data_IF_362609733985
#
_entry.id   IF_362609733985
#
_cell.length_a   1.000
_cell.length_b   1.000
_cell.length_c   1.000
_cell.angle_alpha   90.00
_cell.angle_beta   90.00
_cell.angle_gamma   90.00
#
_symmetry.space_group_name_H-M   'P 1'
#
loop_
_entity.id
_entity.type
_entity.pdbx_description
1 polymer ?
#
# COMPACT_ATOMS: atom_id res chain seq x y z
N UNK A 1 -37.18 3.95 -12.23
CA UNK A 1 -37.24 3.86 -12.37
C UNK A 1 -36.58 3.90 -11.58
N UNK A 2 -36.30 3.83 -11.32
CA UNK A 2 -35.63 3.48 -11.33
C UNK A 2 -34.74 3.84 -10.58
N UNK A 3 -34.63 3.45 -10.33
CA UNK A 3 -33.90 3.16 -10.13
C UNK A 3 -32.95 3.25 -10.07
N UNK A 4 -33.21 3.61 -10.09
CA UNK A 4 -32.32 3.42 -9.90
C UNK A 4 -31.39 3.49 -9.24
N UNK A 5 -32.13 3.94 -8.70
CA UNK A 5 -31.05 3.85 -8.04
C UNK A 5 -30.40 3.50 -7.15
N UNK A 6 -30.07 3.75 -7.34
CA UNK A 6 -29.40 2.57 -7.14
C UNK A 6 -28.50 2.88 -6.78
N UNK A 7 -28.14 2.81 -7.00
CA UNK A 7 -27.18 2.22 -7.52
C UNK A 7 -26.68 2.87 -6.73
N UNK A 8 -26.57 2.88 -6.77
CA UNK A 8 -25.81 3.64 -6.33
C UNK A 8 -25.23 3.35 -5.69
N UNK A 9 -25.75 2.90 -5.19
CA UNK A 9 -24.95 2.81 -4.86
C UNK A 9 -24.53 2.08 -4.50
N UNK A 10 -24.04 1.80 -5.06
CA UNK A 10 -23.12 1.14 -5.07
C UNK A 10 -22.74 1.84 -4.62
N UNK A 11 -22.66 1.99 -4.61
CA UNK A 11 -21.95 1.86 -4.46
C UNK A 11 -21.93 2.04 -3.59
N UNK A 12 -21.33 1.80 -3.40
CA UNK A 12 -21.12 2.01 -3.04
C UNK A 12 -20.71 1.79 -2.63
N UNK A 13 -20.80 1.43 -2.38
CA UNK A 13 -19.95 1.43 -2.57
C UNK A 13 -19.21 0.85 -2.06
N UNK A 14 -19.54 0.93 -1.85
CA UNK A 14 -18.24 -0.44 -1.42
C UNK A 14 -17.21 0.46 -1.68
N UNK A 15 -17.21 1.51 -0.71
CA UNK A 15 -15.85 2.56 -0.74
C UNK A 15 -15.57 3.01 0.52
N UNK A 16 -16.51 2.53 1.68
CA UNK A 16 -16.04 3.28 2.66
C UNK A 16 -14.40 2.61 3.44
N UNK A 17 -13.57 1.86 2.58
CA UNK A 17 -12.44 1.78 2.58
C UNK A 17 -11.64 2.72 2.14
N UNK A 18 -11.79 3.20 0.81
CA UNK A 18 -11.38 3.86 0.04
C UNK A 18 -12.03 5.71 0.42
N UNK A 19 -12.45 5.73 1.02
CA UNK A 19 -13.28 7.15 1.67
C UNK A 19 -11.56 7.39 2.74
N UNK A 20 -11.30 6.51 3.92
CA UNK A 20 -10.31 6.77 4.82
C UNK A 20 -8.89 7.23 4.10
N UNK A 21 -8.85 6.39 2.86
CA UNK A 21 -7.20 6.67 2.48
C UNK A 21 -7.29 7.81 1.36
N UNK A 22 -8.73 7.96 0.84
CA UNK A 22 -8.46 9.56 -0.14
C UNK A 22 -8.39 10.56 0.80
N UNK A 23 -8.43 10.49 1.96
CA UNK A 23 -8.50 11.88 2.82
C UNK A 23 -6.87 12.38 2.65
N UNK A 24 -6.29 13.05 2.33
CA UNK A 24 -5.09 13.53 1.64
C UNK A 24 -4.06 12.36 1.76
N UNK A 25 -4.23 11.61 1.00
CA UNK A 25 -3.54 10.23 0.99
C UNK A 25 -3.24 10.72 -0.39
N UNK A 26 -2.05 10.35 -0.79
CA UNK A 26 -0.75 10.18 -1.88
C UNK A 26 -0.72 9.04 -2.34
N UNK A 27 -1.42 8.16 -3.71
CA UNK A 27 -0.53 7.20 -4.27
C UNK A 27 0.58 7.57 -4.57
N UNK A 28 1.42 7.15 -3.72
CA UNK A 28 3.24 7.24 -4.36
C UNK A 28 3.47 6.01 -5.52
N UNK A 29 3.41 4.82 -5.86
CA UNK A 29 3.04 3.67 -6.05
C UNK A 29 2.65 2.66 -6.03
N UNK A 30 2.90 1.74 -6.46
CA UNK A 30 2.20 0.11 -6.57
C UNK A 30 3.22 -0.47 -7.57
N UNK A 31 3.51 -1.88 -7.21
CA UNK A 31 3.86 -2.95 -7.78
C UNK A 31 3.00 -4.13 -7.69
N UNK A 32 3.07 -4.63 -9.08
CA UNK A 32 2.50 -6.13 -9.15
C UNK A 32 3.14 -7.19 -8.46
N UNK A 33 2.67 -8.17 -7.52
CA UNK A 33 3.41 -9.04 -6.58
C UNK A 33 3.90 -10.19 -8.08
N UNK A 34 5.41 -10.56 -7.83
CA UNK A 34 5.86 -11.72 -8.84
C UNK A 34 5.59 -13.17 -7.52
N UNK A 35 4.91 -13.55 -8.30
CA UNK A 35 4.61 -14.94 -6.95
C UNK A 35 6.00 -15.94 -6.94
N UNK A 36 6.81 -15.75 -8.17
CA UNK A 36 8.24 -16.25 -8.51
C UNK A 36 9.17 -15.43 -7.80
N UNK A 37 9.28 -14.35 -7.21
CA UNK A 37 10.22 -13.77 -6.68
C UNK A 37 9.67 -13.35 -4.55
N UNK A 38 10.73 -13.24 -4.62
CA UNK A 38 10.45 -13.22 -2.88
C UNK A 38 10.47 -12.09 -2.55
N UNK A 39 11.24 -10.66 -3.49
CA UNK A 39 11.50 -9.34 -3.08
C UNK A 39 11.18 -8.82 -4.31
N UNK A 40 10.03 -7.94 -3.64
CA UNK A 40 10.02 -6.74 -4.71
C UNK A 40 10.27 -5.37 -4.58
N UNK A 41 9.70 -4.19 -5.14
CA UNK A 41 10.28 -3.17 -5.21
C UNK A 41 9.47 -2.42 -5.83
N UNK A 42 8.54 -1.20 -4.67
CA UNK A 42 7.50 -0.62 -5.49
C UNK A 42 8.68 1.41 -5.31
N UNK A 43 8.59 1.00 -6.99
CA UNK A 43 9.81 2.86 -6.67
C UNK A 43 8.75 3.82 -6.60
N UNK A 44 8.46 4.39 -6.09
CA UNK A 44 7.79 6.02 -5.65
C UNK A 44 8.23 7.29 -6.13
N UNK A 45 7.29 7.81 -6.77
CA UNK A 45 7.30 8.83 -8.19
C UNK A 45 7.99 10.03 -7.03
N UNK A 46 8.21 11.06 -7.22
CA UNK A 46 8.48 11.74 -6.42
C UNK A 46 7.29 13.11 -6.62
N UNK A 47 6.62 12.88 -5.00
CA UNK A 47 5.56 13.21 -4.59
C UNK A 47 5.38 14.04 -3.86
N UNK A 48 6.76 14.77 -3.51
CA UNK A 48 7.10 15.44 -2.24
C UNK A 48 7.20 14.87 -1.15
N UNK A 49 7.76 15.23 -0.08
CA UNK A 49 7.49 14.70 1.17
C UNK A 49 6.69 14.52 2.13
N UNK A 50 6.25 13.31 2.58
CA UNK A 50 5.59 12.45 3.49
C UNK A 50 5.59 12.28 4.94
N UNK A 51 4.85 12.09 5.71
CA UNK A 51 4.69 12.15 6.98
C UNK A 51 4.50 10.57 7.66
N UNK A 52 3.93 10.07 7.17
CA UNK A 52 2.97 8.88 7.00
C UNK A 52 2.65 8.31 5.73
N UNK A 53 2.51 6.73 5.92
CA UNK A 53 2.62 5.99 4.84
C UNK A 53 1.31 4.58 5.36
N UNK A 54 1.18 4.59 4.30
CA UNK A 54 0.15 3.41 4.73
C UNK A 54 0.30 2.04 3.57
N UNK A 55 -0.06 0.95 3.79
CA UNK A 55 0.50 -0.12 2.31
C UNK A 55 -1.13 -0.99 2.29
N UNK A 56 -1.37 -0.89 1.15
CA UNK A 56 -2.49 -1.70 0.84
C UNK A 56 -2.42 -2.48 -0.37
N UNK A 57 -3.22 -3.79 0.04
CA UNK A 57 -3.03 -5.01 -0.80
C UNK A 57 -4.30 -5.13 -1.40
N UNK A 58 -4.09 -5.28 -2.90
CA UNK A 58 -5.79 -5.60 -3.94
C UNK A 58 -5.15 -6.69 -4.65
N UNK A 59 -6.16 -7.84 -5.06
CA UNK A 59 -6.35 -8.66 -5.31
C UNK A 59 -6.26 -10.02 -5.57
N UNK A 60 -5.15 -10.15 -4.08
CA UNK A 60 -4.63 -11.67 -2.96
C UNK A 60 -3.94 -10.96 -2.02
N UNK A 61 -4.31 -11.94 -1.23
CA UNK A 61 -3.16 -11.50 0.14
C UNK A 61 -2.01 -11.71 0.11
N UNK A 62 -1.32 -11.13 0.54
CA UNK A 62 0.38 -10.80 0.63
C UNK A 62 0.60 -11.20 1.92
N UNK A 63 1.47 -12.13 2.26
CA UNK A 63 2.43 -11.91 3.52
C UNK A 63 3.43 -11.66 3.52
N UNK A 64 3.85 -10.40 4.15
CA UNK A 64 4.82 -9.53 4.37
C UNK A 64 6.33 -9.92 5.75
N UNK A 65 7.12 -10.29 5.23
CA UNK A 65 8.16 -10.99 5.95
C UNK A 65 8.84 -9.50 6.40
N UNK A 66 9.23 -8.43 5.59
CA UNK A 66 9.63 -7.36 5.85
C UNK A 66 9.63 -6.46 4.88
N UNK A 67 9.67 -4.93 5.37
CA UNK A 67 9.40 -3.96 4.51
C UNK A 67 10.23 -2.60 4.85
N UNK A 68 11.24 -1.92 4.19
CA UNK A 68 12.67 -1.74 4.14
C UNK A 68 11.82 -0.16 3.12
N UNK A 69 12.24 0.95 3.62
CA UNK A 69 11.72 2.54 3.48
C UNK A 69 12.96 3.04 2.59
N UNK A 70 13.30 3.07 1.27
CA UNK A 70 14.73 3.48 1.21
C UNK A 70 14.41 5.31 0.60
N UNK A 71 14.86 5.87 1.90
CA UNK A 71 14.66 7.65 1.54
C UNK A 71 15.45 8.21 0.95
N UNK A 72 14.86 9.34 0.60
CA UNK A 72 16.16 9.81 -0.62
C UNK A 72 16.85 10.30 -0.16
N UNK A 73 17.33 10.57 1.33
CA UNK A 73 18.60 10.95 1.58
C UNK A 73 20.00 9.57 1.96
N UNK A 74 19.23 8.56 1.47
CA UNK A 74 20.35 7.81 1.06
C UNK A 74 19.74 6.25 2.77
N UNK A 75 18.94 6.70 4.14
CA UNK A 75 18.78 6.19 5.11
C UNK A 75 17.92 5.40 4.46
N UNK A 76 17.56 4.24 4.88
CA UNK A 76 16.81 2.77 5.11
C UNK A 76 16.00 2.95 6.41
N UNK A 77 14.80 2.48 6.44
CA UNK A 77 13.63 2.37 7.78
C UNK A 77 12.79 1.40 7.08
N UNK A 78 12.88 0.27 8.55
CA UNK A 78 12.11 -0.65 8.37
C UNK A 78 10.95 -0.85 9.00
N UNK A 79 9.94 -0.58 8.52
CA UNK A 79 8.33 -0.40 8.85
C UNK A 79 8.11 -1.86 10.05
N UNK A 80 7.37 -2.06 10.86
CA UNK A 80 6.73 -2.87 11.69
C UNK A 80 5.21 -4.01 10.68
N UNK A 81 5.88 -3.94 9.71
CA UNK A 81 4.78 -5.00 8.64
C UNK A 81 5.25 -6.34 8.77
N UNK A 82 4.54 -7.39 9.48
CA UNK A 82 4.90 -8.58 9.30
C UNK A 82 4.17 -9.02 9.52
N UNK A 83 3.16 -9.11 8.76
CA UNK A 83 2.19 -10.07 8.55
C UNK A 83 1.22 -10.15 7.25
N UNK A 84 -0.03 -10.83 7.51
CA UNK A 84 -0.54 -11.41 5.90
C UNK A 84 -1.55 -9.66 6.00
N UNK A 85 -1.54 -9.43 5.00
CA UNK A 85 -2.57 -8.31 4.43
C UNK A 85 -3.48 -9.12 3.00
N UNK A 86 -4.37 -9.22 3.72
CA UNK A 86 -6.06 -9.83 2.53
C UNK A 86 -6.01 -8.94 1.57
N UNK A 87 -5.87 -9.53 0.43
CA UNK A 87 -6.94 -8.55 -0.39
C UNK A 87 -7.91 -7.47 -0.07
N UNK A 88 -7.69 -5.73 -0.11
CA UNK A 88 -8.70 -5.50 -0.07
C UNK A 88 -8.45 -4.51 1.36
N UNK A 89 -7.60 -5.08 2.30
CA UNK A 89 -7.04 -4.62 3.02
C UNK A 89 -5.86 -3.83 3.14
N UNK A 90 -5.56 -3.39 4.40
CA UNK A 90 -4.44 -2.45 4.27
C UNK A 90 -3.67 -2.22 6.27
N UNK A 91 -2.12 -1.76 5.99
CA UNK A 91 -1.56 -1.78 7.22
C UNK A 91 -2.35 -0.52 8.18
N UNK A 92 -1.99 -0.37 9.40
CA UNK A 92 -2.58 0.90 10.22
C UNK A 92 -1.75 2.08 9.75
N UNK A 93 -1.95 3.31 10.15
CA UNK A 93 -1.06 4.13 9.68
C UNK A 93 0.24 4.49 10.62
N UNK A 94 1.04 4.35 9.51
CA UNK A 94 3.05 4.06 10.40
C UNK A 94 3.39 5.39 9.79
N UNK A 95 4.20 6.28 10.78
CA UNK A 95 4.74 6.89 10.92
C UNK A 95 5.91 6.90 10.40
N UNK A 96 6.29 7.60 9.78
CA UNK A 96 7.79 7.86 9.52
C UNK A 96 8.84 8.48 10.72
N UNK A 97 9.87 7.60 11.09
CA UNK A 97 10.66 8.53 12.03
C UNK A 97 11.60 10.02 11.74
N UNK A 98 11.51 10.89 12.09
CA UNK A 98 11.94 12.15 12.22
C UNK A 98 11.01 13.08 11.75
N UNK A 99 10.42 13.64 10.77
CA UNK A 99 9.66 14.51 10.08
C UNK A 99 9.25 13.68 8.15
N UNK A 100 8.99 15.13 8.03
CA UNK A 100 8.67 15.00 6.72
C UNK A 100 9.80 14.31 6.01
N UNK A 101 9.94 13.10 5.04
CA UNK A 101 10.85 12.28 4.42
C UNK A 101 10.10 12.49 2.88
N UNK A 102 11.52 12.28 2.03
CA UNK A 102 10.88 12.51 0.73
C UNK A 102 11.45 10.46 0.61
N UNK A 103 10.32 9.44 -0.05
CA UNK A 103 10.47 8.26 -0.44
C UNK A 103 10.97 7.76 -1.64
N UNK A 104 12.26 7.09 -1.76
CA UNK A 104 12.98 6.99 -3.34
C UNK A 104 12.08 5.54 -3.37
N UNK A 105 12.08 4.43 -2.90
CA UNK A 105 11.61 3.25 -2.92
C UNK A 105 10.95 2.65 -1.54
N UNK A 106 10.16 1.10 -2.21
CA UNK A 106 9.75 0.88 -0.63
C UNK A 106 10.68 -1.23 -1.17
N UNK A 107 11.53 -1.20 -1.13
CA UNK A 107 11.58 -2.52 -0.63
C UNK A 107 10.70 -3.81 -0.22
N UNK A 108 10.45 -4.83 -0.46
CA UNK A 108 9.24 -5.68 0.29
C UNK A 108 10.15 -6.88 0.17
N UNK A 109 10.02 -7.82 1.40
CA UNK A 109 10.22 -9.14 1.23
C UNK A 109 9.03 -9.86 1.14
N UNK A 110 8.34 -10.68 0.91
CA UNK A 110 7.29 -11.38 1.73
C UNK A 110 7.09 -13.00 0.61
N UNK A 111 6.33 -13.78 1.41
CA UNK A 111 6.49 -15.33 0.69
C UNK A 111 4.93 -15.44 -0.15
N UNK A 112 5.52 -16.50 -0.67
CA UNK A 112 4.70 -17.12 -1.89
C UNK A 112 3.48 -17.86 -0.90
N UNK A 113 2.28 -17.34 -1.47
CA UNK A 113 1.01 -17.98 -0.94
C UNK A 113 0.24 -18.86 -1.87
N UNK A 114 0.36 -19.76 -1.74
CA UNK A 114 -0.29 -21.55 -2.26
C UNK A 114 -2.22 -20.75 -2.35
N UNK A 115 -1.95 -21.00 -3.75
CA UNK A 115 -3.28 -20.60 -4.48
C UNK A 115 -3.76 -18.79 -4.88
N UNK A 116 -2.49 -18.08 -4.15
CA UNK A 116 -2.83 -16.98 -4.55
C UNK A 116 -2.90 -16.34 -5.65
N UNK A 117 -3.77 -15.45 -6.28
CA UNK A 117 -4.08 -14.83 -7.39
C UNK A 117 -3.00 -14.46 -7.35
N UNK A 118 -3.17 -13.41 -9.09
CA UNK A 118 -2.46 -11.81 -8.44
C UNK A 118 -2.66 -11.23 -7.72
N UNK A 119 -1.73 -10.32 -7.16
CA UNK A 119 -1.61 -9.60 -5.99
C UNK A 119 -0.88 -8.15 -6.72
N UNK A 120 -1.21 -7.08 -5.94
CA UNK A 120 -0.81 -5.65 -6.19
C UNK A 120 -0.61 -4.94 -4.58
N UNK A 121 0.46 -4.52 -4.77
CA UNK A 121 0.56 -3.58 -3.29
C UNK A 121 0.84 -2.44 -4.21
N UNK A 122 0.17 -1.43 -3.18
CA UNK A 122 0.17 -0.06 -3.03
C UNK A 122 0.84 1.27 -2.08
N UNK A 123 1.32 1.48 -2.44
CA UNK A 123 2.13 2.50 -1.36
C UNK A 123 1.00 4.19 -1.26
N UNK A 124 0.61 4.08 -0.19
CA UNK A 124 -0.11 5.73 0.22
C UNK A 124 1.10 6.46 0.99
N UNK A 125 1.32 7.85 0.63
CA UNK A 125 1.77 8.88 1.70
C UNK A 125 0.82 9.62 2.16
N UNK A 126 1.01 10.55 3.03
CA UNK A 126 0.06 11.24 3.66
C UNK A 126 0.99 12.40 4.92
N UNK A 127 1.40 13.26 3.92
CA UNK A 127 2.44 15.05 4.28
C UNK A 127 1.54 15.43 5.51
#
# INVERSE_FOLDING_TARGET
MIKWVVFLLMAGLAHPVFAGISDGWIQLGKEKVNARMERDEIRAASKGFVKQVVIEVRGAAVYFDSVAVHLGDGEVVDLPVRSIIKAGERTRVIDLPGNARLIRKVVFVHQKLRDAGKAEVILWGRK
#
